data_IF_406097730990
#
_entry.id   IF_406097730990
#
_cell.length_a   1.000
_cell.length_b   1.000
_cell.length_c   1.000
_cell.angle_alpha   90.00
_cell.angle_beta   90.00
_cell.angle_gamma   90.00
#
_symmetry.space_group_name_H-M   'P 1'
#
loop_
_entity.id
_entity.type
_entity.pdbx_description
1 polymer ?
#
# COMPACT_ATOMS: atom_id res chain seq x y z
N UNK A 1 -11.84 25.87 -5.73
CA UNK A 1 -11.03 24.40 -5.91
C UNK A 1 -9.83 24.52 -4.80
N UNK A 2 -9.65 23.99 -3.32
CA UNK A 2 -9.07 24.23 -2.57
C UNK A 2 -8.11 23.71 -2.70
N UNK A 3 -6.59 24.00 -3.06
CA UNK A 3 -6.12 22.79 -3.16
C UNK A 3 -5.21 22.96 -1.48
N UNK A 4 -4.98 21.09 -1.42
CA UNK A 4 -4.91 21.00 0.13
C UNK A 4 -3.26 21.25 0.23
N UNK A 5 -2.94 22.08 1.61
CA UNK A 5 -1.59 22.51 1.46
C UNK A 5 -0.50 21.50 1.29
N UNK A 6 0.21 21.15 0.71
CA UNK A 6 1.21 19.98 0.44
C UNK A 6 1.73 20.20 1.47
N UNK A 7 2.46 21.12 2.10
CA UNK A 7 3.17 20.98 3.53
C UNK A 7 2.87 20.31 4.55
N UNK A 8 3.50 19.32 4.70
CA UNK A 8 3.47 18.27 5.66
C UNK A 8 3.22 16.58 5.78
N UNK A 9 3.01 16.41 4.07
CA UNK A 9 2.92 15.22 3.39
C UNK A 9 4.54 14.59 2.96
N UNK A 10 4.04 13.25 3.40
CA UNK A 10 5.62 12.05 3.52
C UNK A 10 4.77 10.73 2.78
N UNK A 11 5.35 10.38 2.28
CA UNK A 11 4.86 8.96 1.35
C UNK A 11 6.10 8.28 1.62
N UNK A 12 5.46 7.05 2.06
CA UNK A 12 6.33 5.39 2.37
C UNK A 12 5.77 4.93 0.80
N UNK A 13 7.00 4.62 0.23
CA UNK A 13 6.64 3.59 -0.99
C UNK A 13 7.21 2.01 -0.86
N UNK A 14 6.43 1.05 -0.59
CA UNK A 14 6.79 -0.27 -0.22
C UNK A 14 6.73 -0.86 -1.84
N UNK A 15 7.98 -1.21 -2.28
CA UNK A 15 8.12 -1.51 -3.34
C UNK A 15 8.16 -3.56 -3.15
N UNK A 16 7.03 -4.35 -3.66
CA UNK A 16 6.66 -5.74 -2.80
C UNK A 16 6.56 -6.61 -4.20
N UNK A 17 7.51 -6.20 -5.43
CA UNK A 17 7.68 -7.00 -6.39
C UNK A 17 8.60 -7.97 -5.88
N UNK A 18 8.64 -9.52 -6.48
CA UNK A 18 9.98 -10.20 -6.14
C UNK A 18 10.94 -9.58 -7.52
N UNK A 19 10.75 -8.99 -8.55
CA UNK A 19 11.72 -8.71 -9.38
C UNK A 19 12.40 -6.96 -9.63
N UNK A 20 13.16 -6.54 -8.97
CA UNK A 20 13.53 -4.98 -8.99
C UNK A 20 13.19 -4.68 -10.92
N UNK A 21 12.90 -3.37 -10.60
CA UNK A 21 12.87 -2.45 -12.05
C UNK A 21 11.25 -2.75 -12.98
N UNK A 22 10.72 -3.87 -11.93
CA UNK A 22 9.41 -3.92 -12.93
C UNK A 22 8.37 -3.20 -13.01
N UNK A 23 7.61 -3.83 -13.80
CA UNK A 23 5.92 -2.19 -14.16
C UNK A 23 5.33 -1.72 -12.75
N UNK A 24 5.16 -2.57 -12.33
CA UNK A 24 4.73 -2.11 -10.83
C UNK A 24 5.43 -0.84 -10.39
N UNK A 25 6.48 -1.17 -10.06
CA UNK A 25 7.75 0.25 -9.99
C UNK A 25 7.66 1.11 -10.64
N UNK A 26 7.78 1.22 -12.04
CA UNK A 26 8.00 1.50 -13.41
C UNK A 26 6.54 2.92 -13.23
N UNK A 27 5.17 2.51 -12.92
CA UNK A 27 4.33 2.62 -12.50
C UNK A 27 3.92 3.70 -11.05
N UNK A 28 4.60 3.38 -10.44
CA UNK A 28 4.73 3.84 -8.98
C UNK A 28 5.47 5.33 -9.06
N UNK A 29 6.85 5.05 -9.84
CA UNK A 29 7.73 6.41 -9.94
C UNK A 29 6.75 7.54 -11.01
N UNK A 30 6.28 6.49 -12.12
CA UNK A 30 5.50 7.59 -12.89
C UNK A 30 4.34 8.58 -11.68
N UNK A 31 3.89 8.10 -10.83
CA UNK A 31 3.22 8.37 -10.24
C UNK A 31 3.30 9.35 -9.34
N UNK A 32 4.69 9.33 -8.69
CA UNK A 32 5.46 9.76 -7.33
C UNK A 32 6.32 11.04 -8.41
N UNK A 33 6.54 10.88 -9.23
CA UNK A 33 7.02 12.04 -10.22
C UNK A 33 6.57 13.29 -10.40
N UNK A 34 5.04 12.95 -10.11
CA UNK A 34 4.18 14.05 -10.22
C UNK A 34 3.74 14.79 -8.53
N UNK A 35 4.63 14.52 -7.67
CA UNK A 35 3.95 14.70 -6.37
C UNK A 35 4.45 16.02 -6.63
N UNK A 36 4.61 16.94 -5.33
CA UNK A 36 5.78 18.38 -5.43
C UNK A 36 6.52 18.32 -4.94
N UNK A 37 7.24 19.22 -5.80
CA UNK A 37 8.58 19.56 -4.97
C UNK A 37 8.85 19.76 -3.45
N UNK A 38 9.93 18.78 -2.95
CA UNK A 38 9.52 18.86 -1.24
C UNK A 38 9.07 18.08 -0.28
N UNK A 39 8.22 17.47 -0.95
CA UNK A 39 7.71 16.07 -0.38
C UNK A 39 8.60 15.32 -0.25
N UNK A 40 8.25 14.26 0.88
CA UNK A 40 9.17 13.96 1.09
C UNK A 40 9.09 12.43 1.06
N UNK A 41 9.55 11.17 0.63
CA UNK A 41 9.55 9.89 -0.23
C UNK A 41 11.18 9.33 0.07
N UNK A 42 10.22 8.43 0.94
CA UNK A 42 10.72 7.32 1.60
C UNK A 42 10.56 5.95 0.76
N UNK A 43 11.49 5.18 0.05
CA UNK A 43 11.27 3.94 -0.99
C UNK A 43 11.73 2.68 -0.46
N UNK A 44 11.12 1.75 0.03
CA UNK A 44 12.01 0.54 0.61
C UNK A 44 11.61 -0.66 -0.51
N UNK A 45 12.14 -1.19 -0.81
CA UNK A 45 12.28 -2.37 -1.91
C UNK A 45 12.34 -3.93 -0.71
N UNK A 46 10.96 -4.41 -0.81
CA UNK A 46 10.96 -5.49 0.26
C UNK A 46 11.65 -6.87 -0.09
N UNK A 47 12.53 -6.62 -1.44
CA UNK A 47 13.12 -7.56 -1.95
C UNK A 47 14.61 -7.80 -1.86
N UNK A 48 15.13 -6.55 -1.06
CA UNK A 48 16.46 -6.55 -1.04
C UNK A 48 16.48 -6.27 0.88
N UNK A 49 15.69 -6.03 1.19
CA UNK A 49 15.04 -5.93 2.87
C UNK A 49 14.03 -6.46 3.53
N UNK A 50 14.19 -8.40 2.93
CA UNK A 50 13.14 -9.35 3.20
C UNK A 50 12.72 -8.91 4.93
N UNK A 51 11.42 -9.61 5.14
CA UNK A 51 10.96 -9.84 6.30
C UNK A 51 11.06 -11.49 6.78
N UNK A 52 11.60 -11.82 7.39
CA UNK A 52 11.10 -13.40 7.52
C UNK A 52 9.79 -13.17 7.47
N UNK A 53 9.70 -15.02 7.68
CA UNK A 53 7.86 -15.39 7.39
C UNK A 53 7.24 -14.78 8.82
N UNK A 54 6.73 -14.33 9.02
CA UNK A 54 5.07 -14.14 9.77
C UNK A 54 5.39 -14.99 11.09
N UNK A 55 5.65 -14.70 12.16
CA UNK A 55 5.07 -15.59 13.17
C UNK A 55 3.90 -14.57 13.98
N UNK A 56 2.88 -15.45 14.15
CA UNK A 56 1.77 -14.83 14.63
C UNK A 56 2.01 -15.22 16.77
N UNK A 57 3.04 -14.14 17.32
CA UNK A 57 3.26 -14.63 18.74
C UNK A 57 2.75 -13.94 19.25
N UNK A 58 1.49 -13.25 18.87
CA UNK A 58 0.61 -11.81 20.04
C UNK A 58 -0.04 -12.53 20.95
N UNK A 59 -0.40 -13.85 21.45
CA UNK A 59 -0.66 -14.59 22.48
C UNK A 59 0.31 -15.30 23.50
N UNK A 60 1.43 -15.00 22.72
CA UNK A 60 2.64 -16.29 23.44
C UNK A 60 3.21 -14.88 24.70
N UNK A 61 3.80 -16.07 25.73
CA UNK A 61 3.94 -14.96 26.48
C UNK A 61 5.79 -14.20 26.65
N UNK A 62 5.84 -14.81 25.22
CA UNK A 62 7.63 -14.23 25.03
C UNK A 62 7.27 -12.56 23.80
N UNK A 63 8.33 -11.44 24.20
CA UNK A 63 8.32 -10.67 24.11
C UNK A 63 8.27 -10.63 22.70
N UNK A 64 7.66 -10.02 21.76
CA UNK A 64 8.17 -9.85 20.00
C UNK A 64 9.12 -9.21 20.35
N UNK A 65 10.10 -9.89 19.42
CA UNK A 65 11.78 -8.95 19.53
C UNK A 65 11.87 -8.97 18.07
N UNK A 66 11.34 -7.23 17.25
CA UNK A 66 11.76 -7.21 16.10
C UNK A 66 13.27 -7.01 15.63
N UNK A 67 13.73 -7.94 14.97
CA UNK A 67 14.47 -7.41 13.70
C UNK A 67 14.71 -6.28 13.36
N UNK A 68 16.19 -6.01 13.21
CA UNK A 68 16.49 -4.07 13.18
C UNK A 68 15.55 -3.70 11.41
N UNK A 69 15.43 -4.71 10.21
CA UNK A 69 14.90 -4.45 9.51
C UNK A 69 13.41 -4.17 9.47
N UNK A 70 12.57 -5.22 10.32
CA UNK A 70 11.46 -4.90 10.62
C UNK A 70 10.88 -3.65 11.40
N UNK A 71 11.78 -3.38 12.54
CA UNK A 71 11.57 -1.85 13.47
C UNK A 71 11.90 -0.95 12.24
N UNK A 72 13.03 -0.68 11.56
CA UNK A 72 13.29 0.55 10.39
C UNK A 72 12.20 0.62 9.87
N UNK A 73 11.53 -0.52 9.34
CA UNK A 73 10.27 -0.54 8.27
C UNK A 73 8.95 -0.42 9.20
N UNK A 74 9.03 -0.67 10.56
CA UNK A 74 7.69 -0.17 11.48
C UNK A 74 7.56 1.43 11.75
N UNK A 75 9.21 1.96 11.66
CA UNK A 75 9.41 3.58 11.88
C UNK A 75 9.08 4.00 10.89
N UNK A 76 9.37 3.53 9.45
CA UNK A 76 8.88 4.31 8.14
C UNK A 76 7.37 4.50 7.66
N UNK A 77 6.92 3.62 7.98
CA UNK A 77 5.43 3.35 8.42
C UNK A 77 4.68 4.47 9.15
N UNK A 78 5.33 4.31 10.61
CA UNK A 78 4.61 5.63 11.73
C UNK A 78 4.94 6.94 10.96
N UNK A 79 5.93 7.14 10.29
CA UNK A 79 6.00 8.68 10.00
C UNK A 79 5.53 8.84 8.66
N UNK A 80 5.31 8.08 8.17
CA UNK A 80 4.52 8.43 6.83
C UNK A 80 3.53 8.80 7.00
N UNK A 81 2.97 9.72 6.67
CA UNK A 81 1.35 10.38 5.99
C UNK A 81 0.62 9.81 5.31
N UNK A 82 1.56 8.97 4.27
CA UNK A 82 0.68 8.62 2.91
C UNK A 82 1.56 7.05 3.01
N UNK A 83 1.23 6.26 2.72
CA UNK A 83 1.89 4.50 2.76
C UNK A 83 1.24 4.00 1.23
N UNK A 84 2.38 3.87 0.22
CA UNK A 84 1.87 3.13 -0.96
C UNK A 84 2.32 1.74 -0.68
N UNK A 85 1.65 0.80 -1.40
CA UNK A 85 1.82 -0.37 -1.30
C UNK A 85 1.81 -0.90 -3.18
N UNK A 86 3.32 -0.94 -3.37
CA UNK A 86 3.50 -1.13 -4.84
C UNK A 86 3.69 -2.51 -5.14
N UNK A 87 2.26 -3.25 -5.30
CA UNK A 87 2.61 -4.60 -5.40
C UNK A 87 1.78 -5.06 -7.59
N UNK A 88 2.65 -6.29 -7.52
CA UNK A 88 2.30 -6.73 -8.72
C UNK A 88 0.87 -7.68 -8.12
N UNK A 89 -0.11 -7.58 -9.38
CA UNK A 89 -1.81 -8.73 -8.93
C UNK A 89 -0.57 -10.19 -9.09
N UNK A 90 -0.73 -10.56 -7.88
CA UNK A 90 -0.52 -12.19 -8.50
C UNK A 90 -1.54 -13.10 -7.97
N UNK A 91 -2.19 -13.75 -8.94
CA UNK A 91 -3.30 -14.66 -8.53
C UNK A 91 -4.58 -13.61 -7.18
N UNK A 92 -4.75 -12.85 -7.93
CA UNK A 92 -6.28 -11.73 -8.04
C UNK A 92 -5.73 -10.82 -6.80
N UNK A 93 -4.61 -11.31 -6.12
CA UNK A 93 -3.81 -10.76 -4.73
C UNK A 93 -2.53 -9.95 -4.65
N UNK A 94 -2.13 -9.16 -3.69
CA UNK A 94 -1.15 -8.66 -3.07
C UNK A 94 0.10 -10.10 -3.34
N UNK A 95 1.20 -9.75 -3.78
CA UNK A 95 2.01 -10.85 -3.93
C UNK A 95 2.28 -10.71 -2.36
N UNK A 96 3.19 -12.21 -2.20
CA UNK A 96 3.69 -12.50 -1.25
C UNK A 96 4.29 -11.37 -0.30
N UNK A 97 5.26 -11.16 -0.64
CA UNK A 97 6.16 -9.64 0.53
C UNK A 97 4.94 -8.79 0.81
N UNK A 98 4.45 -8.18 -0.55
CA UNK A 98 3.51 -7.02 -0.04
C UNK A 98 2.30 -7.75 1.61
N UNK A 99 2.13 -8.98 1.24
CA UNK A 99 1.20 -9.49 2.21
C UNK A 99 1.63 -10.02 3.42
N UNK A 100 3.11 -10.28 3.49
CA UNK A 100 4.03 -10.59 4.77
C UNK A 100 4.06 -9.05 5.01
N UNK A 101 4.36 -8.17 4.83
CA UNK A 101 4.51 -6.90 5.43
C UNK A 101 3.29 -6.35 6.56
N UNK A 102 2.20 -6.61 5.22
CA UNK A 102 0.71 -6.18 6.20
C UNK A 102 0.12 -7.24 7.22
N UNK A 103 1.36 -8.43 7.11
CA UNK A 103 1.09 -9.45 8.35
C UNK A 103 1.22 -8.80 9.44
N UNK A 104 2.72 -8.13 9.29
CA UNK A 104 3.46 -7.80 10.54
C UNK A 104 2.91 -6.49 10.87
N UNK A 105 1.77 -6.27 10.24
CA UNK A 105 1.15 -4.91 11.00
C UNK A 105 -0.21 -5.79 12.17
N UNK A 106 0.14 -7.14 11.94
CA UNK A 106 -1.05 -7.69 13.29
C UNK A 106 -0.12 -7.44 14.44
N UNK A 107 1.45 -7.96 13.85
CA UNK A 107 2.39 -8.12 15.21
C UNK A 107 2.51 -6.60 15.77
N UNK A 108 2.57 -5.26 15.28
CA UNK A 108 2.92 -4.19 15.54
C UNK A 108 2.06 -3.61 16.45
N UNK A 109 0.19 -3.75 15.73
CA UNK A 109 -0.28 -3.70 16.91
C UNK A 109 -0.58 -3.98 18.56
N UNK A 110 0.29 -4.97 18.70
CA UNK A 110 0.84 -5.52 20.01
C UNK A 110 2.17 -4.96 20.57
N UNK A 111 3.14 -4.44 20.03
CA UNK A 111 4.61 -3.79 20.26
C UNK A 111 4.19 -2.66 21.54
N UNK A 112 4.54 -3.05 22.94
CA UNK A 112 4.13 -2.25 24.34
C UNK A 112 4.62 -0.57 23.39
N UNK A 113 3.93 0.33 23.42
CA UNK A 113 3.97 1.96 23.44
C UNK A 113 4.36 2.19 21.85
N UNK A 114 3.65 1.07 21.21
CA UNK A 114 3.48 1.57 19.36
C UNK A 114 2.61 2.15 18.92
N UNK A 115 1.53 2.10 19.66
CA UNK A 115 0.43 3.22 19.34
C UNK A 115 0.01 2.92 17.66
N UNK A 116 0.54 1.52 17.48
CA UNK A 116 0.41 1.66 15.81
C UNK A 116 -1.23 1.96 15.27
N UNK A 117 -2.06 1.02 15.71
CA UNK A 117 -3.20 1.44 15.20
C UNK A 117 -3.99 3.16 15.65
N UNK A 118 -3.70 4.03 16.47
CA UNK A 118 -3.76 5.40 16.50
C UNK A 118 -2.93 6.16 16.00
N UNK A 119 -1.64 5.87 15.63
CA UNK A 119 -0.83 6.71 14.63
C UNK A 119 -0.76 6.77 13.43
N UNK A 120 -1.87 5.25 12.91
CA UNK A 120 -1.61 5.04 11.39
C UNK A 120 -3.18 5.43 11.13
N UNK A 121 -3.90 5.83 12.21
CA UNK A 121 -5.39 6.25 11.87
C UNK A 121 -4.96 7.89 11.02
N UNK A 122 -6.60 8.15 10.48
CA UNK A 122 -6.39 9.20 9.32
C UNK A 122 -4.94 9.56 8.42
N UNK A 123 -4.32 8.50 8.69
CA UNK A 123 -3.08 8.58 7.37
C UNK A 123 -4.14 7.60 6.33
N UNK A 124 -3.17 8.09 5.27
CA UNK A 124 -4.12 7.36 3.79
C UNK A 124 -2.99 6.43 3.62
N UNK A 125 -3.81 5.08 2.84
CA UNK A 125 -3.18 4.06 2.34
C UNK A 125 -3.69 3.97 1.03
N UNK A 126 -2.56 3.69 0.17
CA UNK A 126 -2.30 4.06 -1.59
C UNK A 126 -2.18 2.12 -1.85
N UNK A 127 -2.73 2.35 -3.46
CA UNK A 127 -1.81 0.63 -3.78
C UNK A 127 -1.59 1.29 -5.17
N UNK A 128 -0.05 0.62 -5.76
CA UNK A 128 0.08 0.54 -7.04
C UNK A 128 0.33 -0.64 -7.50
N UNK A 129 -0.53 -1.23 -8.67
CA UNK A 129 -0.63 -2.22 -8.77
C UNK A 129 0.15 -2.80 -11.11
N UNK A 130 0.74 -3.31 -11.47
CA UNK A 130 1.05 -3.86 -12.91
C UNK A 130 0.09 -5.26 -12.67
N UNK A 131 -0.63 -5.52 -13.61
CA UNK A 131 -1.29 -6.76 -14.24
C UNK A 131 -1.03 -6.97 -15.72
N UNK A 132 -1.00 -7.94 -16.12
CA UNK A 132 -1.36 -8.70 -16.98
C UNK A 132 -2.73 -8.72 -17.84
N UNK A 133 -3.84 -8.93 -17.16
CA UNK A 133 -4.81 -8.49 -17.69
C UNK A 133 -5.42 -7.57 -18.37
N UNK A 134 -6.54 -6.83 -19.07
CA UNK A 134 -6.80 -5.62 -19.13
C UNK A 134 -7.81 -5.29 -18.77
N UNK A 135 -8.66 -6.27 -18.03
CA UNK A 135 -10.00 -6.40 -17.48
C UNK A 135 -9.52 -5.92 -15.64
N UNK A 136 -9.63 -4.64 -15.30
CA UNK A 136 -9.50 -4.32 -14.30
C UNK A 136 -10.33 -4.52 -12.94
N UNK A 137 -11.45 -5.09 -13.31
CA UNK A 137 -11.91 -5.80 -12.08
C UNK A 137 -11.46 -7.14 -11.69
N UNK A 138 -10.50 -7.70 -12.60
CA UNK A 138 -9.26 -8.68 -11.78
C UNK A 138 -9.03 -8.29 -10.83
N UNK A 139 -8.58 -7.07 -10.31
CA UNK A 139 -7.88 -6.51 -9.38
C UNK A 139 -8.77 -6.53 -8.37
N UNK A 140 -10.11 -6.51 -8.44
CA UNK A 140 -11.44 -6.22 -7.56
C UNK A 140 -10.79 -6.93 -5.95
N UNK A 141 -10.50 -8.05 -6.12
CA UNK A 141 -9.86 -8.58 -4.84
C UNK A 141 -9.01 -8.17 -3.86
N UNK A 142 -7.56 -7.69 -4.52
CA UNK A 142 -6.50 -6.72 -4.13
C UNK A 142 -7.14 -5.00 -3.88
N UNK A 143 -7.98 -4.69 -4.52
CA UNK A 143 -8.26 -3.32 -3.98
C UNK A 143 -9.10 -3.68 -2.63
N UNK A 144 -10.42 -4.70 -2.61
CA UNK A 144 -10.95 -4.94 -1.56
C UNK A 144 -10.11 -4.72 0.17
N UNK A 145 -8.87 -6.00 -0.14
CA UNK A 145 -8.08 -6.36 0.62
C UNK A 145 -7.28 -5.09 1.09
N UNK A 146 -6.68 -3.67 0.02
CA UNK A 146 -6.33 -3.20 0.80
C UNK A 146 -7.07 -2.02 1.30
N UNK A 147 -8.74 -1.85 1.08
CA UNK A 147 -9.76 -1.14 1.19
C UNK A 147 -10.05 -1.60 2.79
N UNK A 148 -10.30 -2.93 3.12
CA UNK A 148 -10.58 -3.48 4.36
C UNK A 148 -9.21 -3.04 5.68
N UNK A 149 -7.75 -3.35 5.01
CA UNK A 149 -6.97 -2.93 5.82
C UNK A 149 -7.42 -1.73 6.56
N UNK A 150 -7.18 -0.76 5.58
CA UNK A 150 -7.39 0.49 5.70
C UNK A 150 -8.77 1.03 6.80
N UNK A 151 -9.49 0.39 6.34
CA UNK A 151 -10.76 0.28 7.43
C UNK A 151 -10.87 0.07 8.43
N UNK A 152 -10.43 -1.27 8.80
CA UNK A 152 -10.06 -1.32 9.61
C UNK A 152 -8.82 -1.42 10.92
N UNK A 153 -8.00 0.02 10.16
CA UNK A 153 -6.97 0.91 11.20
C UNK A 153 -7.24 2.67 11.10
N UNK A 154 -8.60 2.72 10.66
CA UNK A 154 -9.14 3.60 11.02
C UNK A 154 -8.26 4.47 9.62
N UNK A 155 -7.72 4.29 8.66
CA UNK A 155 -7.15 5.17 7.56
C UNK A 155 -8.00 5.46 6.41
N UNK A 156 -7.33 6.47 5.77
CA UNK A 156 -8.22 6.78 4.56
C UNK A 156 -7.58 5.80 3.13
N UNK A 157 -8.45 5.72 2.62
CA UNK A 157 -8.54 5.20 1.43
C UNK A 157 -8.11 5.70 -0.21
N UNK A 158 -6.88 6.01 -0.76
CA UNK A 158 -6.64 6.83 -1.98
C UNK A 158 -7.16 5.74 -3.42
N UNK A 159 -7.55 4.48 -3.35
CA UNK A 159 -8.15 3.94 -4.22
C UNK A 159 -6.14 3.18 -4.59
N UNK A 160 -6.10 2.05 -5.78
CA UNK A 160 -5.31 1.54 -6.41
C UNK A 160 -4.88 2.45 -7.94
N UNK A 161 -4.11 2.34 -8.33
CA UNK A 161 -3.72 3.09 -9.31
C UNK A 161 -3.58 1.98 -10.58
N UNK A 162 -4.25 1.22 -11.02
CA UNK A 162 -4.00 0.11 -11.81
C UNK A 162 -3.40 0.36 -13.43
N UNK A 163 -2.40 -0.43 -13.83
CA UNK A 163 -1.69 -0.66 -14.96
C UNK A 163 -1.83 -2.02 -15.96
N UNK A 164 -1.88 -1.88 -16.84
CA UNK A 164 -1.27 -3.08 -17.89
C UNK A 164 -0.33 -3.48 -18.17
N UNK A 165 0.18 -4.62 -17.94
CA UNK A 165 1.56 -4.85 -18.79
C UNK A 165 2.04 -6.10 -17.67
N UNK A 166 2.74 -7.24 -18.29
CA UNK A 166 3.13 -8.30 -18.20
C UNK A 166 4.76 -8.47 -18.24
N UNK A 167 5.35 -7.67 -19.53
CA UNK A 167 7.09 -8.02 -19.92
C UNK A 167 7.31 -6.51 -19.47
N UNK A 168 8.73 -6.77 -18.75
CA UNK A 168 9.44 -5.74 -18.75
C UNK A 168 9.30 -4.26 -19.64
N UNK A 169 8.88 -3.28 -18.83
CA UNK A 169 8.80 -2.23 -19.22
C UNK A 169 7.50 -1.73 -20.25
N UNK A 170 6.40 -2.60 -20.03
CA UNK A 170 5.79 -2.76 -20.83
C UNK A 170 4.37 -1.69 -20.70
N UNK A 171 3.93 -1.54 -19.28
CA UNK A 171 3.65 -0.87 -19.15
C UNK A 171 3.32 0.87 -19.08
N UNK A 172 4.41 0.88 -19.94
CA UNK A 172 5.28 2.71 -20.53
C UNK A 172 4.05 2.48 -21.46
N UNK A 173 3.45 1.96 -22.32
CA UNK A 173 2.76 1.62 -23.28
C UNK A 173 0.55 1.97 -22.89
N UNK A 174 0.65 1.69 -21.43
CA UNK A 174 -0.71 1.66 -20.82
C UNK A 174 -0.84 3.39 -21.03
N UNK A 175 -1.18 4.12 -21.83
CA UNK A 175 -1.41 5.44 -21.95
C UNK A 175 -2.56 5.96 -21.00
N UNK A 176 -3.07 4.53 -20.72
CA UNK A 176 -4.73 5.43 -19.25
C UNK A 176 -3.76 5.08 -18.13
N UNK A 177 -3.02 3.83 -17.81
CA UNK A 177 -2.50 3.66 -16.81
C UNK A 177 -1.90 5.38 -16.43
N UNK A 178 -1.11 5.85 -17.29
CA UNK A 178 0.33 6.71 -17.17
C UNK A 178 -0.71 8.17 -16.90
N UNK A 179 -1.77 8.37 -18.03
CA UNK A 179 -2.47 9.44 -17.35
C UNK A 179 -3.00 9.33 -16.66
N UNK A 180 -3.74 8.61 -15.60
CA UNK A 180 -4.32 8.24 -14.38
C UNK A 180 -2.78 8.63 -13.51
N UNK A 181 -1.59 8.27 -13.46
CA UNK A 181 -1.04 8.36 -12.61
C UNK A 181 -0.53 9.82 -12.47
N UNK A 182 -0.61 10.85 -13.32
CA UNK A 182 -0.24 12.31 -13.13
C UNK A 182 -1.02 12.79 -12.21
N UNK A 183 -2.11 12.39 -11.61
CA UNK A 183 -3.27 12.70 -10.58
C UNK A 183 -3.47 12.10 -9.45
N UNK A 184 -3.05 10.87 -9.62
CA UNK A 184 -3.18 9.80 -8.41
C UNK A 184 -2.77 10.10 -6.86
N UNK A 185 -2.41 10.83 -6.70
CA UNK A 185 -1.89 10.96 -5.36
C UNK A 185 -2.18 12.92 -5.06
N UNK A 186 -2.99 13.39 -6.51
CA UNK A 186 -3.44 14.90 -5.64
C UNK A 186 -4.33 14.59 -4.91
N UNK A 187 -5.99 13.68 -5.07
CA UNK A 187 -6.96 13.87 -4.61
C UNK A 187 -6.94 13.42 -3.19
N UNK A 188 -7.74 14.08 -2.58
CA UNK A 188 -8.16 13.99 -1.33
C UNK A 188 -8.24 12.07 -1.22
N UNK A 189 -8.37 11.63 -0.24
CA UNK A 189 -8.70 10.40 -0.07
C UNK A 189 -9.95 10.13 0.69
N UNK A 190 -10.79 9.44 0.91
CA UNK A 190 -12.16 9.55 1.88
C UNK A 190 -11.50 8.60 3.13
N UNK A 191 -11.85 8.45 4.35
CA UNK A 191 -11.65 7.67 5.01
C UNK A 191 -12.41 6.34 5.03
N UNK A 192 -11.37 5.45 4.97
CA UNK A 192 -12.26 4.08 4.73
C UNK A 192 -13.43 3.37 5.28
N UNK A 193 -14.07 2.78 4.98
CA UNK A 193 -15.54 2.12 5.23
C UNK A 193 -15.03 0.66 5.12
N UNK A 194 -16.01 0.00 6.12
CA UNK A 194 -16.50 -1.58 5.42
C UNK A 194 -17.21 -1.48 4.86
N UNK A 195 -18.14 -2.17 3.48
CA UNK A 195 -19.00 -2.58 2.25
C UNK A 195 -20.04 -3.09 3.67
N UNK A 196 -21.25 -1.84 3.70
CA UNK A 196 -22.65 -2.52 4.26
C UNK A 196 -22.94 -3.52 4.00
N UNK A 197 -22.86 -4.61 4.90
CA UNK A 197 -23.73 -6.11 4.34
C UNK A 197 -25.37 -5.52 3.89
N UNK A 198 -25.20 -6.38 2.64
CA UNK A 198 -25.81 -6.18 1.79
C UNK A 198 -27.76 -6.80 2.17
N UNK A 199 -28.39 -5.92 3.17
CA UNK A 199 -29.62 -6.84 3.15
C UNK A 199 -30.10 -8.52 2.51
N UNK A 200 -30.21 -9.43 3.95
CA UNK A 200 -30.66 -10.74 2.97
C UNK A 200 -31.58 -10.47 1.68
N UNK A 201 -31.49 -11.31 0.89
CA UNK A 201 -31.74 -11.60 -0.83
C UNK A 201 -33.35 -12.00 -0.16
N UNK A 202 -34.62 -11.36 -0.52
CA UNK A 202 -35.94 -11.45 0.16
C UNK A 202 -36.57 -12.81 -0.59
N UNK A 203 -36.33 -14.08 0.10
CA UNK A 203 -36.64 -14.78 -0.16
C UNK A 203 -38.14 -15.16 -0.98
#
# INVERSE_FOLDING_TARGET
>A
MDTIPTTGRSFLFVLASSRPGGNTEALARAAAEQLPAGVAQRWVDLSRTPLPDFQDGRHDDDSWTAGADEEALRHATLEATDVVIASPLYWYSVSAQAKRYLDYWSGWLSVPGSDFRERVAGRTLWGVTAMADREEVRADPLVASLRHTAAYLGMRFGGVLLGNGSRPGQIRNDERAMVRAKTFFAGEAPLATFPTALPPASV
#
